data_IF_074538231798
#
_entry.id   IF_074538231798
#
_cell.length_a   1.000
_cell.length_b   1.000
_cell.length_c   1.000
_cell.angle_alpha   90.00
_cell.angle_beta   90.00
_cell.angle_gamma   90.00
#
_symmetry.space_group_name_H-M   'P 1'
#
loop_
_entity.id
_entity.type
_entity.pdbx_description
1 polymer ?
#
# COMPACT_ATOMS: atom_id res chain seq x y z
N UNK A 1 -55.48 58.03 -27.64
CA UNK A 1 -55.79 57.19 -26.90
C UNK A 1 -55.50 56.18 -27.20
N UNK A 2 -54.13 55.86 -25.85
CA UNK A 2 -53.88 54.51 -25.99
C UNK A 2 -54.08 53.23 -26.95
N UNK A 3 -52.94 52.26 -26.84
CA UNK A 3 -52.15 51.85 -26.05
C UNK A 3 -50.64 51.33 -26.40
N UNK A 4 -49.47 51.57 -25.66
CA UNK A 4 -48.42 50.79 -26.12
C UNK A 4 -48.43 49.52 -25.29
N UNK A 5 -48.19 48.17 -26.14
CA UNK A 5 -47.90 46.80 -25.24
C UNK A 5 -46.56 46.64 -25.99
N UNK A 6 -46.20 46.41 -24.23
CA UNK A 6 -44.74 46.27 -23.78
C UNK A 6 -44.83 44.74 -23.44
N UNK A 7 -43.69 44.35 -24.70
CA UNK A 7 -43.95 42.94 -24.71
C UNK A 7 -42.39 42.62 -24.02
N UNK A 8 -42.64 42.03 -22.97
CA UNK A 8 -42.09 41.29 -21.47
C UNK A 8 -41.47 40.50 -22.32
N UNK A 9 -40.40 40.02 -22.76
CA UNK A 9 -39.38 38.82 -23.09
C UNK A 9 -39.23 38.23 -21.49
N UNK A 10 -39.62 37.35 -21.61
CA UNK A 10 -39.48 36.50 -20.42
C UNK A 10 -38.21 35.28 -20.52
N UNK A 11 -36.77 35.95 -19.92
CA UNK A 11 -36.07 34.79 -20.01
C UNK A 11 -36.06 34.46 -18.88
N UNK A 12 -35.94 32.98 -19.25
CA UNK A 12 -36.02 31.79 -18.11
C UNK A 12 -35.01 31.49 -18.44
N UNK A 13 -33.78 32.23 -17.34
CA UNK A 13 -32.56 31.74 -16.87
C UNK A 13 -32.68 30.21 -16.05
N UNK A 14 -32.17 29.34 -17.09
CA UNK A 14 -31.64 27.50 -16.34
C UNK A 14 -30.76 27.96 -15.29
N UNK A 15 -30.77 28.40 -14.73
CA UNK A 15 -30.13 28.22 -13.36
C UNK A 15 -29.77 26.57 -13.02
N UNK A 16 -28.76 26.39 -13.75
CA UNK A 16 -28.12 25.82 -13.19
C UNK A 16 -27.45 25.63 -12.20
N UNK A 17 -28.39 25.10 -10.80
CA UNK A 17 -27.92 25.02 -9.56
C UNK A 17 -26.74 23.62 -9.37
N UNK A 18 -25.67 24.17 -9.32
CA UNK A 18 -24.62 23.16 -9.55
C UNK A 18 -24.63 22.84 -8.00
N UNK A 19 -24.62 21.14 -8.00
CA UNK A 19 -25.10 20.57 -6.77
C UNK A 19 -23.94 20.72 -5.48
N UNK A 20 -24.37 21.47 -4.64
CA UNK A 20 -23.18 21.78 -3.40
C UNK A 20 -23.33 20.40 -2.61
N UNK A 21 -22.49 19.44 -2.50
CA UNK A 21 -21.70 18.31 -1.81
C UNK A 21 -22.86 18.12 -1.00
N UNK A 22 -23.55 17.24 -0.71
CA UNK A 22 -24.60 15.98 -0.31
C UNK A 22 -24.09 15.37 0.35
N UNK A 23 -24.68 15.64 1.83
CA UNK A 23 -24.32 14.31 2.79
C UNK A 23 -24.79 13.11 2.58
N UNK A 24 -24.21 12.16 2.46
CA UNK A 24 -24.31 10.80 2.21
C UNK A 24 -24.67 9.81 3.03
N UNK A 25 -24.13 9.94 4.26
CA UNK A 25 -24.14 9.22 5.37
C UNK A 25 -23.47 10.04 6.46
N UNK A 26 -23.73 9.20 8.04
CA UNK A 26 -23.31 9.26 9.25
C UNK A 26 -22.79 8.29 9.80
N UNK A 27 -21.69 8.45 10.16
CA UNK A 27 -21.25 7.32 11.23
C UNK A 27 -20.54 7.61 12.19
N UNK A 28 -21.00 6.93 13.58
CA UNK A 28 -20.34 7.60 14.94
C UNK A 28 -20.50 9.22 14.67
N UNK A 29 -21.79 9.38 14.29
CA UNK A 29 -21.41 11.13 14.20
C UNK A 29 -20.78 11.95 13.13
N UNK A 30 -20.06 11.45 12.45
CA UNK A 30 -19.48 11.97 11.66
C UNK A 30 -19.40 12.03 9.99
N UNK A 31 -19.59 12.87 9.57
CA UNK A 31 -20.68 12.54 7.70
C UNK A 31 -19.44 12.61 6.93
N UNK A 32 -20.48 11.96 6.18
CA UNK A 32 -19.63 11.50 4.59
C UNK A 32 -20.43 12.02 3.73
N UNK A 33 -19.35 13.10 3.02
CA UNK A 33 -20.00 13.87 1.86
C UNK A 33 -20.02 13.20 0.27
N UNK A 34 -20.68 14.12 -0.85
CA UNK A 34 -20.31 13.13 -1.59
C UNK A 34 -18.83 14.11 -2.40
N UNK A 35 -18.62 15.02 -1.88
CA UNK A 35 -17.34 15.08 -2.29
C UNK A 35 -16.49 14.15 -2.07
N UNK A 36 -16.05 14.00 -0.69
CA UNK A 36 -15.45 12.59 -0.16
C UNK A 36 -15.73 11.16 -0.85
N UNK A 37 -16.72 10.88 -1.68
CA UNK A 37 -16.79 9.91 -1.86
C UNK A 37 -16.19 9.60 -3.82
N UNK A 38 -16.53 10.98 -4.64
CA UNK A 38 -15.77 11.75 -5.43
C UNK A 38 -14.51 11.42 -5.58
N UNK A 39 -13.57 11.86 -4.44
CA UNK A 39 -12.29 11.55 -4.22
C UNK A 39 -12.00 10.53 -4.62
N UNK A 40 -12.41 9.74 -3.07
CA UNK A 40 -12.09 8.31 -3.49
C UNK A 40 -11.77 7.71 -4.74
N UNK A 41 -12.94 7.65 -5.22
CA UNK A 41 -13.53 7.06 -6.54
C UNK A 41 -12.27 7.12 -7.45
N UNK A 42 -12.34 8.68 -7.77
CA UNK A 42 -11.53 9.07 -8.84
C UNK A 42 -10.21 8.33 -8.57
N UNK A 43 -9.40 8.51 -7.03
CA UNK A 43 -8.25 8.15 -6.74
C UNK A 43 -7.88 6.43 -6.71
N UNK A 44 -8.86 6.14 -6.46
CA UNK A 44 -8.77 4.54 -6.44
C UNK A 44 -9.77 3.55 -7.48
N UNK A 45 -10.12 4.65 -8.47
CA UNK A 45 -10.50 4.10 -9.51
C UNK A 45 -11.97 2.76 -9.06
N UNK A 46 -12.83 3.44 -8.00
CA UNK A 46 -13.87 2.07 -8.00
C UNK A 46 -14.70 3.05 -7.75
N UNK A 47 -16.05 1.88 -7.74
CA UNK A 47 -17.43 2.48 -7.55
C UNK A 47 -17.77 3.43 -6.30
N UNK A 48 -19.08 4.25 -6.71
CA UNK A 48 -19.28 4.86 -5.26
C UNK A 48 -20.13 4.19 -4.00
N UNK A 49 -20.08 2.39 -4.24
CA UNK A 49 -20.87 1.61 -3.37
C UNK A 49 -19.21 1.36 -2.82
N UNK A 50 -18.25 1.25 -3.51
CA UNK A 50 -16.77 0.41 -2.72
C UNK A 50 -16.18 1.78 -2.33
N UNK A 51 -16.72 3.36 -2.32
CA UNK A 51 -16.12 4.04 -1.91
C UNK A 51 -16.38 4.67 -0.76
N UNK A 52 -17.67 4.69 -0.56
CA UNK A 52 -19.03 4.97 0.62
C UNK A 52 -17.83 4.05 1.75
N UNK A 53 -17.66 2.32 0.80
CA UNK A 53 -17.38 1.28 2.22
C UNK A 53 -15.77 1.64 2.95
N UNK A 54 -15.08 2.27 1.88
CA UNK A 54 -13.98 2.71 2.18
C UNK A 54 -14.07 4.07 3.26
N UNK A 55 -14.65 4.97 3.15
CA UNK A 55 -15.35 6.06 4.04
C UNK A 55 -15.78 5.28 5.18
N UNK A 56 -16.49 4.66 5.18
CA UNK A 56 -17.15 4.07 6.44
C UNK A 56 -16.27 3.28 7.37
N UNK A 57 -15.14 2.33 6.56
CA UNK A 57 -14.26 2.14 7.61
C UNK A 57 -13.50 3.25 7.78
N UNK A 58 -12.94 4.25 7.30
CA UNK A 58 -12.08 5.40 7.70
C UNK A 58 -12.81 5.63 8.88
N UNK A 59 -14.02 6.28 9.04
CA UNK A 59 -14.87 6.74 10.21
C UNK A 59 -14.80 5.48 11.60
N UNK A 60 -14.66 4.46 11.22
CA UNK A 60 -14.76 3.33 12.00
C UNK A 60 -13.61 3.29 12.92
N UNK A 61 -12.57 3.57 11.97
CA UNK A 61 -11.31 3.60 12.30
C UNK A 61 -10.90 5.00 13.43
N UNK A 62 -11.69 5.60 12.98
CA UNK A 62 -11.04 7.42 13.57
C UNK A 62 -11.81 7.20 14.85
N UNK A 63 -12.99 7.05 15.09
CA UNK A 63 -13.63 6.35 16.31
C UNK A 63 -13.68 5.79 17.51
N UNK A 64 -12.63 4.92 16.54
CA UNK A 64 -12.27 3.49 17.36
C UNK A 64 -10.40 4.02 18.10
N UNK A 65 -10.17 5.18 17.55
CA UNK A 65 -8.98 5.65 17.53
C UNK A 65 -9.56 6.20 19.18
N UNK A 66 -10.43 7.42 19.31
CA UNK A 66 -11.34 8.31 19.70
C UNK A 66 -11.42 7.21 20.87
N UNK A 67 -12.39 6.02 21.07
CA UNK A 67 -12.50 5.40 22.12
C UNK A 67 -11.54 4.54 22.63
N UNK A 68 -10.96 4.33 22.24
CA UNK A 68 -9.34 3.55 22.51
C UNK A 68 -8.37 4.59 23.43
N UNK A 69 -8.64 5.89 23.41
CA UNK A 69 -7.51 6.83 24.10
C UNK A 69 -6.34 6.77 22.85
N UNK A 70 -6.16 6.66 21.65
CA UNK A 70 -5.17 6.35 21.22
C UNK A 70 -4.72 7.77 20.53
N UNK A 71 -3.69 8.54 21.13
CA UNK A 71 -2.81 9.36 20.56
C UNK A 71 -1.51 9.26 19.85
N UNK A 72 -1.03 10.41 18.98
CA UNK A 72 0.59 10.37 18.78
C UNK A 72 1.15 11.50 19.18
N UNK A 73 2.32 12.07 19.37
CA UNK A 73 2.61 13.30 19.99
C UNK A 73 3.56 13.93 18.98
N UNK A 74 4.08 14.94 19.57
CA UNK A 74 4.89 15.65 18.08
C UNK A 74 6.45 14.90 18.50
N UNK A 75 6.99 14.40 19.47
CA UNK A 75 7.84 13.63 19.12
C UNK A 75 7.87 12.35 18.43
N UNK A 76 6.79 11.23 18.77
CA UNK A 76 6.83 9.98 17.70
C UNK A 76 6.55 10.66 16.21
N UNK A 77 5.57 11.65 15.66
CA UNK A 77 5.97 12.22 14.17
C UNK A 77 6.96 12.85 13.91
N UNK A 78 7.84 13.57 14.79
CA UNK A 78 9.40 13.57 14.62
C UNK A 78 10.10 12.32 14.08
N UNK A 79 10.45 11.34 14.65
CA UNK A 79 11.05 10.67 14.58
C UNK A 79 10.36 9.67 13.79
N UNK A 80 9.45 9.43 12.96
CA UNK A 80 8.90 8.92 11.61
C UNK A 80 9.16 9.76 10.59
N UNK A 81 9.10 11.25 10.57
CA UNK A 81 9.80 12.03 9.48
C UNK A 81 11.06 11.72 9.53
N UNK A 82 12.30 11.48 10.48
CA UNK A 82 13.72 11.19 10.49
C UNK A 82 13.71 9.84 10.06
N UNK A 83 13.17 9.31 10.42
CA UNK A 83 12.84 7.28 9.39
C UNK A 83 12.42 7.65 8.04
N UNK A 84 11.10 8.38 7.53
CA UNK A 84 11.33 8.70 5.88
C UNK A 84 12.14 9.33 5.46
N UNK A 85 12.58 10.28 5.56
CA UNK A 85 14.02 11.50 5.46
C UNK A 85 15.18 10.54 5.12
N UNK A 86 15.57 9.59 5.95
CA UNK A 86 16.54 7.99 6.39
C UNK A 86 16.29 7.69 5.00
N UNK A 87 15.04 6.77 5.18
CA UNK A 87 15.04 6.12 3.92
C UNK A 87 14.84 6.02 2.27
N UNK A 88 14.48 7.61 2.34
CA UNK A 88 14.74 8.17 1.16
C UNK A 88 16.04 8.88 1.02
N UNK A 89 17.26 8.52 1.65
CA UNK A 89 18.73 8.79 1.44
C UNK A 89 18.36 10.52 1.44
N UNK A 90 18.08 11.16 1.83
CA UNK A 90 18.29 12.83 2.35
C UNK A 90 17.41 12.89 3.69
N UNK A 91 18.01 14.16 4.19
CA UNK A 91 18.44 14.73 5.89
C UNK A 91 16.97 15.23 5.85
N UNK A 92 16.64 15.46 6.77
CA UNK A 92 15.50 16.16 7.47
C UNK A 92 14.50 17.51 7.06
N UNK A 93 15.84 18.38 6.78
CA UNK A 93 15.53 20.19 6.16
C UNK A 93 14.96 19.59 4.71
N UNK A 94 15.60 18.74 3.89
CA UNK A 94 15.85 18.23 3.03
C UNK A 94 14.44 17.96 2.56
N UNK A 95 13.95 16.64 2.93
CA UNK A 95 12.98 16.29 3.19
C UNK A 95 11.58 17.24 3.31
N UNK A 96 11.53 17.86 3.95
CA UNK A 96 10.22 19.21 4.69
C UNK A 96 10.13 20.17 3.25
N UNK A 97 11.12 20.44 2.70
CA UNK A 97 11.32 21.66 1.29
C UNK A 97 10.76 20.75 0.16
N UNK A 98 10.74 19.59 0.24
CA UNK A 98 10.26 18.63 -0.70
C UNK A 98 8.76 18.86 -0.47
N UNK A 99 8.63 18.42 0.34
CA UNK A 99 6.86 18.13 0.86
C UNK A 99 6.18 19.53 0.87
N UNK A 100 6.70 20.73 1.21
CA UNK A 100 6.42 21.95 0.92
C UNK A 100 6.54 22.32 -0.60
N UNK A 101 7.23 21.87 -1.11
CA UNK A 101 7.24 22.42 -3.01
C UNK A 101 6.24 21.52 -3.38
N UNK A 102 5.53 20.55 -2.67
CA UNK A 102 4.38 20.26 -3.47
C UNK A 102 3.23 20.44 -2.82
N UNK A 103 3.18 21.69 -2.31
CA UNK A 103 1.81 22.27 -1.73
C UNK A 103 1.25 22.33 -0.07
N UNK A 104 2.15 21.23 0.45
CA UNK A 104 1.76 20.92 1.44
C UNK A 104 2.49 21.50 2.71
N UNK A 105 1.96 22.02 3.76
CA UNK A 105 2.21 22.46 4.92
C UNK A 105 3.00 21.59 5.87
N UNK A 106 4.28 21.78 6.12
CA UNK A 106 5.19 20.87 7.53
C UNK A 106 3.91 20.84 8.38
N UNK A 107 3.56 21.39 8.92
CA UNK A 107 2.38 20.84 9.98
C UNK A 107 1.19 20.49 9.34
N UNK A 108 0.21 20.72 8.31
CA UNK A 108 -0.48 19.37 7.81
C UNK A 108 0.15 18.37 7.74
N UNK A 109 1.33 18.02 7.47
CA UNK A 109 2.08 16.85 6.89
C UNK A 109 2.04 16.48 8.29
N UNK A 110 3.31 17.11 9.53
CA UNK A 110 3.25 16.43 10.73
C UNK A 110 1.52 16.07 11.35
N UNK A 111 0.79 16.54 10.80
CA UNK A 111 -0.52 16.01 11.33
C UNK A 111 -0.77 14.72 10.87
N UNK A 112 -0.89 14.71 9.60
CA UNK A 112 -0.88 13.10 8.62
C UNK A 112 -0.11 12.39 8.91
N UNK A 113 0.81 12.04 9.15
CA UNK A 113 2.14 11.53 10.38
C UNK A 113 1.38 11.14 10.94
N UNK A 114 1.18 12.17 11.87
CA UNK A 114 0.52 11.90 13.60
C UNK A 114 -1.22 10.70 13.38
N UNK A 115 -1.89 10.86 12.04
CA UNK A 115 -2.63 10.00 12.11
C UNK A 115 -2.82 8.82 11.76
N UNK A 116 -1.40 8.77 10.70
CA UNK A 116 -0.63 7.51 10.01
C UNK A 116 0.04 6.59 11.65
N UNK A 117 0.29 7.39 12.40
CA UNK A 117 1.09 6.81 13.75
C UNK A 117 -0.14 6.35 14.42
N UNK A 118 -1.68 7.01 14.67
CA UNK A 118 -2.65 6.48 15.29
C UNK A 118 -3.27 5.30 14.75
N UNK A 119 -3.23 4.93 13.61
CA UNK A 119 -3.71 3.96 12.80
C UNK A 119 -2.40 2.75 13.22
N UNK A 120 -1.59 3.04 12.77
CA UNK A 120 -0.58 2.00 13.03
C UNK A 120 -0.75 1.49 14.63
N UNK A 121 -0.92 1.88 15.23
CA UNK A 121 -1.10 1.82 16.99
C UNK A 121 -2.64 1.36 17.48
N UNK A 122 -3.12 1.86 16.45
CA UNK A 122 -5.20 0.85 16.15
C UNK A 122 -4.71 -0.84 15.96
N UNK A 123 -4.01 -0.73 14.34
CA UNK A 123 -3.92 -2.10 14.20
C UNK A 123 -2.68 -2.97 15.40
N UNK A 124 -2.07 -2.33 15.84
CA UNK A 124 -1.07 -2.98 16.64
C UNK A 124 -2.16 -3.99 17.80
N UNK A 125 -2.84 -2.44 18.54
CA UNK A 125 -3.83 -3.00 19.72
C UNK A 125 -4.70 -4.03 19.04
N UNK A 126 -5.50 -3.84 18.04
CA UNK A 126 -6.23 -5.37 17.59
C UNK A 126 -5.23 -6.74 17.71
N UNK A 127 -4.31 -6.61 17.09
CA UNK A 127 -3.51 -7.77 16.59
C UNK A 127 -2.74 -8.24 18.47
N UNK A 128 -2.52 -7.57 19.41
CA UNK A 128 -1.84 -8.20 20.66
C UNK A 128 -2.30 -9.19 20.81
N UNK A 129 -3.02 -9.77 20.59
CA UNK A 129 -3.39 -11.47 21.00
C UNK A 129 -2.50 -11.99 20.16
N UNK A 130 -1.37 -12.62 20.59
CA UNK A 130 -0.95 -13.60 20.27
C UNK A 130 -1.83 -14.73 19.26
N UNK A 131 -2.04 -14.61 18.00
CA UNK A 131 -3.29 -15.84 17.67
C UNK A 131 -2.22 -17.47 18.26
N UNK A 132 -3.11 -18.22 18.63
CA UNK A 132 -2.98 -19.51 19.39
C UNK A 132 -2.86 -20.60 18.29
N UNK A 133 -3.38 -20.26 17.24
CA UNK A 133 -3.36 -20.96 16.12
C UNK A 133 -2.27 -20.63 15.36
N UNK A 134 -0.99 -19.92 15.74
CA UNK A 134 0.16 -20.13 14.86
C UNK A 134 1.27 -21.19 15.52
N UNK A 135 0.81 -22.65 15.36
CA UNK A 135 1.95 -23.59 15.62
C UNK A 135 1.91 -24.13 14.29
N UNK A 136 3.40 -25.11 14.69
CA UNK A 136 3.72 -25.58 13.50
C UNK A 136 3.06 -26.56 12.92
N UNK A 137 2.11 -27.49 14.11
CA UNK A 137 1.15 -28.70 13.09
C UNK A 137 -0.21 -27.61 12.24
N UNK A 138 -0.61 -26.55 12.87
CA UNK A 138 -1.56 -25.59 12.00
C UNK A 138 -0.63 -25.03 10.68
N UNK A 139 0.78 -24.71 10.51
CA UNK A 139 1.40 -24.13 9.72
C UNK A 139 1.35 -25.46 8.51
N UNK A 140 1.96 -26.22 8.91
CA UNK A 140 1.99 -28.22 8.51
C UNK A 140 0.33 -28.41 7.50
N UNK A 141 -0.61 -28.33 8.13
CA UNK A 141 -2.18 -28.10 7.59
C UNK A 141 -2.26 -26.93 6.66
N UNK A 142 -1.80 -25.64 7.13
CA UNK A 142 -2.40 -24.55 6.38
C UNK A 142 -1.27 -24.61 4.67
N UNK A 143 -0.07 -25.20 5.12
CA UNK A 143 0.49 -25.72 3.85
C UNK A 143 -0.03 -26.27 2.72
N UNK A 144 -0.60 -27.33 3.70
CA UNK A 144 -1.04 -28.62 2.71
C UNK A 144 -2.30 -27.99 2.12
N UNK A 145 -3.44 -27.67 2.62
CA UNK A 145 -4.33 -26.46 2.07
C UNK A 145 -4.16 -25.51 1.11
N UNK A 146 -2.76 -25.11 1.04
CA UNK A 146 -2.46 -23.96 0.07
C UNK A 146 -1.55 -24.24 -0.73
N UNK A 147 -1.40 -25.35 -1.30
CA UNK A 147 -0.23 -25.91 -1.93
C UNK A 147 0.58 -25.08 -2.91
N UNK A 148 -0.40 -24.14 -3.59
CA UNK A 148 -0.51 -22.61 -4.56
C UNK A 148 0.02 -21.37 -4.42
N UNK A 149 0.49 -21.71 -3.04
CA UNK A 149 0.73 -19.87 -2.27
C UNK A 149 2.29 -20.57 -2.34
N UNK A 150 2.32 -21.44 -2.38
CA UNK A 150 3.66 -22.23 -1.97
C UNK A 150 4.80 -22.58 -2.99
N UNK A 151 4.17 -22.67 -4.17
CA UNK A 151 4.83 -22.96 -5.30
C UNK A 151 5.93 -22.11 -5.60
N UNK A 152 7.17 -23.17 -6.46
CA UNK A 152 8.32 -22.12 -6.53
C UNK A 152 8.92 -22.78 -7.65
N UNK A 153 8.93 -21.79 -8.84
CA UNK A 153 9.94 -22.30 -10.23
C UNK A 153 11.34 -22.93 -9.80
N UNK A 154 11.58 -23.47 -10.58
CA UNK A 154 12.84 -24.47 -10.75
C UNK A 154 13.90 -23.85 -11.13
N UNK A 155 13.78 -23.06 -12.64
CA UNK A 155 14.81 -22.30 -12.97
C UNK A 155 14.12 -20.68 -13.11
N UNK A 156 15.36 -19.89 -13.09
CA UNK A 156 14.70 -18.23 -13.08
C UNK A 156 16.13 -17.78 -14.12
N UNK A 157 14.96 -17.52 -15.48
CA UNK A 157 16.33 -17.03 -16.30
C UNK A 157 15.99 -15.32 -16.01
N UNK A 158 17.80 -14.90 -15.97
CA UNK A 158 17.71 -13.53 -15.65
C UNK A 158 19.14 -13.17 -16.35
N UNK A 159 18.73 -11.20 -16.75
CA UNK A 159 19.80 -10.39 -17.51
C UNK A 159 20.34 -10.78 -16.14
N UNK A 160 21.69 -10.39 -15.55
CA UNK A 160 22.57 -9.93 -14.54
C UNK A 160 23.49 -8.75 -15.03
N UNK A 161 23.09 -7.85 -14.36
CA UNK A 161 24.02 -6.42 -14.39
C UNK A 161 24.87 -6.19 -13.50
N UNK A 162 26.45 -6.13 -13.70
CA UNK A 162 27.47 -5.58 -13.10
C UNK A 162 27.92 -4.44 -12.96
N UNK A 163 28.41 -3.51 -12.05
CA UNK A 163 28.89 -2.58 -12.17
C UNK A 163 29.70 -1.65 -11.24
N UNK A 164 30.57 -1.50 -11.16
CA UNK A 164 31.00 -0.12 -10.11
C UNK A 164 30.36 0.77 -9.62
N UNK A 165 29.24 1.69 -10.36
CA UNK A 165 28.68 2.33 -10.03
C UNK A 165 27.39 2.46 -9.92
N UNK A 166 26.54 2.39 -8.89
CA UNK A 166 25.70 2.42 -8.55
C UNK A 166 24.29 3.06 -9.51
N UNK A 167 24.85 4.11 -10.06
CA UNK A 167 24.17 5.35 -10.93
C UNK A 167 23.45 4.65 -11.87
N UNK A 168 24.24 3.84 -13.00
CA UNK A 168 24.60 3.53 -14.01
C UNK A 168 23.24 2.22 -13.91
N UNK A 169 23.13 1.69 -12.84
CA UNK A 169 22.14 0.51 -12.70
C UNK A 169 20.89 1.21 -12.22
N UNK A 170 20.47 2.07 -11.66
CA UNK A 170 19.31 2.79 -11.63
C UNK A 170 19.14 3.52 -12.89
N UNK A 171 19.66 3.98 -14.10
CA UNK A 171 19.46 4.61 -15.36
C UNK A 171 18.82 3.13 -16.27
N UNK A 172 19.39 2.13 -15.86
CA UNK A 172 19.15 0.88 -16.65
C UNK A 172 17.52 0.66 -16.40
N UNK A 173 17.53 0.49 -14.78
CA UNK A 173 16.16 0.18 -14.21
C UNK A 173 15.27 1.04 -14.74
N UNK A 174 15.70 2.57 -15.18
CA UNK A 174 14.42 3.68 -15.39
C UNK A 174 13.65 3.63 -16.83
N UNK A 175 15.46 3.15 -17.69
CA UNK A 175 15.55 2.68 -18.93
C UNK A 175 16.43 1.61 -19.43
N UNK A 176 15.38 0.59 -19.56
CA UNK A 176 16.01 -0.66 -19.80
C UNK A 176 17.02 -0.95 -21.54
N UNK A 177 16.98 -0.05 -21.96
CA UNK A 177 17.70 0.38 -23.39
C UNK A 177 18.60 0.97 -23.53
N UNK A 178 19.44 1.65 -22.27
CA UNK A 178 19.82 2.34 -22.00
C UNK A 178 21.63 1.84 -22.41
N UNK A 179 21.95 2.43 -22.57
CA UNK A 179 23.90 1.49 -22.56
C UNK A 179 24.50 2.17 -21.78
N UNK A 180 25.01 1.86 -20.84
CA UNK A 180 25.78 2.40 -19.30
C UNK A 180 27.48 1.83 -19.53
N UNK A 181 27.92 2.76 -19.66
CA UNK A 181 29.66 2.29 -19.77
C UNK A 181 29.91 1.64 -18.52
N UNK A 182 31.06 0.56 -18.71
CA UNK A 182 30.99 -0.06 -17.60
C UNK A 182 30.02 -0.93 -16.80
N UNK A 183 28.91 -1.22 -17.24
CA UNK A 183 28.10 -2.47 -17.24
C UNK A 183 28.94 -3.72 -18.00
N UNK A 184 28.72 -4.81 -16.91
CA UNK A 184 28.79 -6.26 -17.53
C UNK A 184 27.33 -6.20 -17.58
N UNK A 185 27.35 -7.24 -18.69
CA UNK A 185 25.83 -7.60 -19.14
C UNK A 185 25.83 -9.44 -19.34
N UNK A 186 25.01 -10.16 -18.75
CA UNK A 186 25.24 -11.47 -19.20
C UNK A 186 23.90 -12.05 -18.87
N UNK A 187 23.34 -13.00 -19.91
CA UNK A 187 22.27 -13.70 -20.06
C UNK A 187 22.39 -15.20 -19.07
N UNK A 188 21.73 -15.31 -17.57
CA UNK A 188 22.22 -16.19 -16.81
C UNK A 188 20.74 -17.31 -16.21
N UNK A 189 20.37 -18.70 -17.03
CA UNK A 189 19.86 -18.99 -16.07
C UNK A 189 20.16 -19.94 -14.66
N UNK A 190 19.46 -19.80 -13.66
CA UNK A 190 19.77 -19.84 -12.31
C UNK A 190 18.73 -20.82 -11.80
N UNK A 191 19.65 -22.15 -11.32
CA UNK A 191 18.57 -23.32 -10.47
C UNK A 191 18.55 -22.85 -9.36
N UNK A 192 17.06 -21.94 -9.09
CA UNK A 192 16.24 -21.99 -7.45
C UNK A 192 17.11 -22.63 -6.01
N UNK A 193 17.60 -24.03 -6.68
CA UNK A 193 17.86 -24.85 -5.48
C UNK A 193 19.06 -24.63 -5.21
N UNK A 194 19.94 -24.06 -5.93
CA UNK A 194 21.31 -23.88 -6.04
C UNK A 194 21.62 -22.09 -5.76
N UNK A 195 21.04 -21.61 -5.44
CA UNK A 195 20.79 -20.14 -5.18
C UNK A 195 21.24 -19.97 -3.75
N UNK A 196 22.16 -19.59 -2.97
CA UNK A 196 21.74 -18.72 -2.03
C UNK A 196 20.19 -18.20 -1.06
N UNK A 197 20.00 -18.64 -0.05
CA UNK A 197 18.78 -18.33 0.38
C UNK A 197 18.15 -16.63 0.16
N UNK A 198 19.36 -15.72 0.13
CA UNK A 198 18.28 -14.09 0.27
C UNK A 198 18.33 -13.72 -1.88
N UNK A 199 19.09 -14.34 -2.34
CA UNK A 199 19.17 -14.06 -3.35
C UNK A 199 17.99 -14.98 -4.27
N UNK A 200 18.02 -16.15 -3.59
CA UNK A 200 16.63 -16.81 -4.25
C UNK A 200 15.37 -16.26 -3.72
N UNK A 201 15.20 -15.89 -2.01
CA UNK A 201 13.98 -14.76 -1.93
C UNK A 201 13.75 -13.74 -2.83
N UNK A 202 15.30 -13.21 -3.19
CA UNK A 202 14.81 -11.89 -4.40
C UNK A 202 14.31 -12.21 -5.27
N UNK A 203 15.10 -13.46 -6.28
CA UNK A 203 14.47 -13.34 -7.88
C UNK A 203 13.16 -14.42 -7.51
N UNK A 204 12.74 -15.18 -6.54
CA UNK A 204 11.39 -15.59 -6.20
C UNK A 204 10.36 -14.66 -6.21
N UNK A 205 10.45 -13.46 -5.59
CA UNK A 205 9.71 -12.35 -5.13
C UNK A 205 10.01 -11.07 -6.19
N UNK A 206 10.67 -10.93 -7.21
CA UNK A 206 10.62 -9.88 -8.32
C UNK A 206 9.69 -10.58 -9.18
N UNK A 207 9.01 -9.56 -9.70
CA UNK A 207 8.22 -9.69 -10.84
C UNK A 207 8.51 -10.38 -12.34
N UNK A 208 7.95 -11.12 -12.85
CA UNK A 208 8.32 -11.56 -14.43
C UNK A 208 8.48 -10.15 -15.30
N UNK A 209 9.66 -9.87 -15.57
CA UNK A 209 9.57 -8.64 -16.48
C UNK A 209 10.39 -7.07 -15.43
N UNK A 210 10.41 -7.37 -14.49
CA UNK A 210 11.01 -6.22 -13.58
C UNK A 210 12.46 -6.48 -13.27
N UNK A 211 12.97 -5.37 -12.54
CA UNK A 211 14.76 -5.23 -11.99
C UNK A 211 13.78 -6.14 -10.33
N UNK A 212 15.12 -6.55 -10.16
CA UNK A 212 15.92 -6.82 -8.87
C UNK A 212 15.87 -5.39 -7.99
N UNK A 213 16.02 -4.77 -6.81
CA UNK A 213 16.63 -3.51 -5.93
C UNK A 213 18.01 -4.37 -6.42
N UNK A 214 19.11 -3.32 -6.35
CA UNK A 214 20.46 -3.50 -6.46
C UNK A 214 20.99 -3.37 -5.16
N UNK A 215 21.68 -4.29 -5.18
CA UNK A 215 22.96 -5.05 -3.97
C UNK A 215 24.17 -4.58 -4.03
N UNK A 216 24.92 -4.54 -3.16
CA UNK A 216 26.28 -4.35 -3.34
C UNK A 216 26.77 -5.84 -2.87
N UNK A 217 27.58 -6.02 -3.27
CA UNK A 217 28.30 -7.90 -3.57
C UNK A 217 30.04 -6.77 -3.57
N UNK A 218 31.26 -7.86 -3.22
CA UNK A 218 32.20 -7.98 -3.19
C UNK A 218 32.83 -7.48 -5.16
N UNK A 219 31.95 -7.87 -6.08
CA UNK A 219 32.73 -7.68 -6.79
C UNK A 219 32.07 -6.38 -7.60
N UNK A 220 31.44 -5.22 -6.79
CA UNK A 220 30.49 -4.01 -7.38
C UNK A 220 29.05 -4.31 -6.63
N UNK A 221 28.15 -3.40 -7.43
CA UNK A 221 26.99 -3.64 -7.62
C UNK A 221 26.24 -4.07 -8.61
N UNK A 222 25.42 -4.85 -8.17
CA UNK A 222 24.56 -5.84 -9.26
C UNK A 222 22.93 -5.52 -9.32
N UNK A 223 22.48 -5.92 -10.07
CA UNK A 223 20.62 -5.99 -10.41
C UNK A 223 20.63 -6.77 -11.30
N UNK A 224 19.40 -7.53 -11.59
CA UNK A 224 19.22 -8.69 -12.15
C UNK A 224 17.67 -8.21 -12.82
N UNK A 225 17.18 -8.62 -14.15
CA UNK A 225 16.09 -8.26 -14.76
C UNK A 225 15.82 -10.00 -15.21
N UNK A 226 14.64 -10.30 -14.43
CA UNK A 226 13.63 -11.55 -14.67
C UNK A 226 12.89 -11.38 -15.64
N UNK A 227 13.72 -12.13 -16.72
CA UNK A 227 12.27 -12.38 -17.70
C UNK A 227 11.47 -13.88 -17.89
N UNK A 228 12.44 -14.89 -17.37
CA UNK A 228 11.30 -15.91 -17.41
C UNK A 228 11.73 -16.51 -15.79
N UNK A 229 10.45 -17.85 -15.98
CA UNK A 229 10.71 -18.50 -14.05
C UNK A 229 10.05 -19.90 -15.11
N UNK A 230 10.59 -20.82 -15.03
CA UNK A 230 10.21 -22.19 -15.64
C UNK A 230 10.30 -23.15 -14.75
N UNK A 231 9.65 -24.18 -15.03
CA UNK A 231 9.43 -25.37 -14.08
C UNK A 231 8.54 -24.95 -13.00
N UNK A 232 7.74 -25.52 -11.85
CA UNK A 232 7.53 -25.81 -10.51
C UNK A 232 7.28 -26.99 -9.97
N UNK A 233 7.75 -26.65 -8.85
CA UNK A 233 7.96 -27.92 -7.81
C UNK A 233 7.39 -27.29 -6.91
N UNK A 234 6.51 -27.63 -5.51
CA UNK A 234 6.29 -27.67 -4.47
C UNK A 234 7.84 -27.98 -3.69
N UNK A 235 7.84 -27.06 -2.63
CA UNK A 235 9.08 -27.59 -1.81
C UNK A 235 8.33 -27.83 -0.48
N UNK A 236 9.07 -29.12 -0.20
CA UNK A 236 9.24 -29.98 1.30
C UNK A 236 9.15 -28.79 2.29
N UNK A 237 7.95 -28.84 3.20
CA UNK A 237 7.38 -28.39 4.50
C UNK A 237 8.44 -27.78 5.35
N UNK A 238 9.69 -28.85 5.49
CA UNK A 238 10.27 -28.58 6.54
C UNK A 238 11.79 -27.50 6.18
N UNK A 239 11.37 -27.44 4.24
CA UNK A 239 12.90 -26.50 4.19
C UNK A 239 12.22 -24.61 4.04
N UNK A 240 10.82 -24.75 4.28
CA UNK A 240 10.04 -23.42 4.16
C UNK A 240 9.26 -23.25 5.15
N UNK A 241 9.11 -23.96 6.21
CA UNK A 241 8.84 -23.71 7.29
C UNK A 241 8.49 -22.19 8.04
N UNK A 242 9.69 -21.63 7.94
CA UNK A 242 9.28 -20.21 8.25
C UNK A 242 8.58 -19.26 7.49
N UNK A 243 8.59 -19.33 6.31
CA UNK A 243 7.72 -19.11 5.22
C UNK A 243 6.39 -19.43 5.14
N UNK A 244 5.99 -20.67 5.41
CA UNK A 244 4.41 -20.70 5.92
C UNK A 244 4.26 -20.05 7.26
N UNK A 245 4.90 -20.04 8.02
CA UNK A 245 4.41 -19.79 9.24
C UNK A 245 4.02 -18.36 9.36
N UNK A 246 4.89 -17.47 8.14
CA UNK A 246 5.05 -16.02 8.35
C UNK A 246 3.69 -15.77 7.06
N UNK A 247 3.50 -16.59 6.45
CA UNK A 247 2.36 -16.39 5.54
C UNK A 247 1.29 -16.69 6.45
N UNK A 248 1.08 -17.64 6.87
CA UNK A 248 -0.12 -18.31 8.50
C UNK A 248 0.10 -16.87 9.31
N UNK A 249 0.53 -16.26 9.33
CA UNK A 249 0.51 -15.32 10.23
C UNK A 249 0.14 -14.06 10.01
N UNK A 250 0.40 -13.78 8.59
CA UNK A 250 -0.34 -12.71 7.89
C UNK A 250 -1.50 -12.60 7.12
N UNK A 251 -2.00 -13.84 7.24
CA UNK A 251 -3.49 -14.24 7.25
C UNK A 251 -3.96 -14.31 8.09
N UNK A 252 -3.49 -14.86 9.34
CA UNK A 252 -4.66 -14.73 11.03
C UNK A 252 -4.86 -13.75 10.68
N UNK A 253 -3.58 -12.57 10.59
CA UNK A 253 -3.82 -10.79 11.36
C UNK A 253 -5.00 -10.01 10.27
N UNK A 254 -5.00 -10.64 8.92
CA UNK A 254 -5.94 -10.41 8.51
C UNK A 254 -6.84 -10.71 8.57
N UNK A 255 -7.47 -11.67 8.86
CA UNK A 255 -8.81 -12.43 9.25
C UNK A 255 -9.24 -11.38 10.91
N UNK A 256 -8.17 -11.57 11.58
CA UNK A 256 -8.72 -10.41 12.72
C UNK A 256 -9.08 -9.13 12.70
N UNK A 257 -8.40 -8.48 11.79
CA UNK A 257 -8.86 -6.92 11.50
C UNK A 257 -9.98 -7.18 10.84
N UNK A 258 -10.45 -8.16 10.09
CA UNK A 258 -11.47 -7.84 9.05
C UNK A 258 -12.73 -8.32 10.39
N UNK A 259 -12.76 -9.30 10.98
CA UNK A 259 -13.47 -9.67 12.18
C UNK A 259 -13.72 -8.88 13.00
N UNK A 260 -12.41 -8.09 13.43
CA UNK A 260 -12.84 -6.54 14.23
C UNK A 260 -13.87 -6.17 13.74
N UNK A 261 -13.22 -5.50 12.73
CA UNK A 261 -14.33 -4.30 11.91
C UNK A 261 -15.39 -4.21 11.21
N UNK A 262 -15.59 -6.15 11.06
CA UNK A 262 -17.00 -6.35 10.43
C UNK A 262 -18.16 -6.30 12.41
N UNK A 263 -17.40 -6.68 13.40
CA UNK A 263 -18.15 -6.96 14.19
C UNK A 263 -18.55 -5.27 14.78
N UNK A 264 -17.04 -4.23 14.46
CA UNK A 264 -17.36 -3.11 14.95
C UNK A 264 -18.64 -2.46 14.30
N UNK A 265 -18.33 -2.66 12.81
CA UNK A 265 -19.74 -1.89 11.78
C UNK A 265 -21.13 -2.70 12.39
N UNK A 266 -20.89 -3.74 12.57
CA UNK A 266 -22.74 -4.15 13.10
C UNK A 266 -22.90 -3.61 14.39
N UNK A 267 -22.20 -2.89 15.06
CA UNK A 267 -22.53 -2.07 16.17
C UNK A 267 -22.63 -0.90 16.51
N UNK A 268 -22.12 -0.03 15.27
CA UNK A 268 -21.78 0.85 14.66
C UNK A 268 -22.94 1.81 14.73
N UNK A 269 -23.51 2.77 14.89
CA UNK A 269 -24.61 3.55 14.80
C UNK A 269 -23.88 4.48 12.82
N UNK A 270 -24.17 3.30 11.92
CA UNK A 270 -24.71 4.12 10.50
C UNK A 270 -25.63 4.65 9.64
N UNK A 271 -25.84 5.52 9.61
CA UNK A 271 -27.12 6.36 8.80
C UNK A 271 -26.38 6.26 7.40
N UNK A 272 -27.43 5.86 6.48
CA UNK A 272 -26.98 6.35 5.21
C UNK A 272 -28.31 6.73 4.93
N UNK A 273 -28.16 8.08 4.22
CA UNK A 273 -29.26 9.28 4.19
C UNK A 273 -29.46 9.30 2.70
N UNK A 274 -28.91 8.99 1.72
CA UNK A 274 -28.89 8.35 0.40
C UNK A 274 -30.42 9.19 0.10
N UNK A 275 -30.76 10.42 -0.71
CA UNK A 275 -31.62 11.11 -1.47
C UNK A 275 -31.35 10.13 -3.06
#
# INVERSE_FOLDING_TARGET
>A
MKKIVFLTVFLLGILHAEYVNGLVAIVENEPITDYEIQQVMTKMNISPNDALSVLIRERLEDAQIRTLGISADNYEADEKIAALAQANGIDVTTFKNVIESRGISSEDFKNDIKTGIKKEKLYARILNNPSQNITPENARRFYEANPKMFVQFEKISVTKYLTNNRQSLNEISKNPMSVQPGVSIENVVLESKELNPQLRYILLNTKKGSFTPIFQTADGFEMFYVYSKEGSYLPDFNSIEKEVVAAMASQEQEIAVADYFNKLRVKANIEIIKR
#
